data_IF_499014546742
#
_entry.id   IF_499014546742
#
_cell.length_a   1.000
_cell.length_b   1.000
_cell.length_c   1.000
_cell.angle_alpha   90.00
_cell.angle_beta   90.00
_cell.angle_gamma   90.00
#
_symmetry.space_group_name_H-M   'P 1'
#
loop_
_entity.id
_entity.type
_entity.pdbx_description
1 polymer ?
#
# COMPACT_ATOMS: atom_id res chain seq x y z
N UNK A 1 22.39 8.93 -5.92
CA UNK A 1 20.67 9.30 -5.37
C UNK A 1 20.01 9.60 -6.27
N UNK A 2 18.84 9.11 -6.41
CA UNK A 2 17.41 9.66 -7.15
C UNK A 2 16.78 10.92 -6.22
N UNK A 3 16.78 11.92 -7.37
CA UNK A 3 15.88 12.84 -6.64
C UNK A 3 14.23 12.93 -6.87
N UNK A 4 13.68 12.95 -5.97
CA UNK A 4 12.30 12.99 -7.18
C UNK A 4 11.51 14.24 -7.58
N UNK A 5 10.95 13.75 -7.98
CA UNK A 5 10.21 14.92 -9.24
C UNK A 5 8.81 15.43 -8.51
N UNK A 6 8.04 14.25 -7.49
CA UNK A 6 7.41 14.40 -6.42
C UNK A 6 7.65 13.47 -5.25
N UNK A 7 7.59 13.86 -4.08
CA UNK A 7 7.61 13.34 -3.20
C UNK A 7 6.80 14.03 -1.76
N UNK A 8 5.64 12.50 -1.67
CA UNK A 8 4.51 12.65 -0.83
C UNK A 8 5.18 12.20 0.76
N UNK A 9 6.21 12.04 0.86
CA UNK A 9 6.87 10.76 2.19
C UNK A 9 6.89 12.34 3.40
N UNK A 10 7.11 13.17 3.22
CA UNK A 10 6.60 14.53 4.30
C UNK A 10 5.14 14.38 4.79
N UNK A 11 4.01 13.89 4.46
CA UNK A 11 2.63 13.86 4.64
C UNK A 11 2.27 13.07 4.97
N UNK A 12 3.27 11.78 5.21
CA UNK A 12 2.67 10.32 5.51
C UNK A 12 3.39 10.32 7.11
N UNK A 13 2.58 9.36 7.65
CA UNK A 13 2.73 9.37 9.10
C UNK A 13 3.80 7.93 8.76
N UNK A 14 4.28 7.40 10.32
CA UNK A 14 5.41 6.70 10.41
C UNK A 14 5.54 5.39 9.56
N UNK A 15 6.21 4.40 9.11
CA UNK A 15 6.50 3.16 8.41
C UNK A 15 5.96 2.59 9.44
N UNK A 16 4.93 1.36 8.92
CA UNK A 16 4.52 0.30 9.56
C UNK A 16 5.06 -1.19 8.99
N UNK A 17 4.83 -2.15 9.71
CA UNK A 17 5.02 -3.75 9.27
C UNK A 17 3.94 -4.53 9.03
N UNK A 18 3.27 -5.25 8.24
CA UNK A 18 2.46 -6.06 8.41
C UNK A 18 3.27 -7.63 8.71
N UNK A 19 4.47 -7.56 8.85
CA UNK A 19 5.07 -8.50 9.53
C UNK A 19 4.61 -9.88 8.23
N UNK A 20 4.03 -11.29 9.03
CA UNK A 20 3.62 -12.39 7.95
C UNK A 20 2.43 -12.46 7.54
N UNK A 21 1.58 -11.38 7.76
CA UNK A 21 0.66 -11.38 8.00
C UNK A 21 -0.20 -10.93 6.02
N UNK A 22 -1.13 -11.51 5.74
CA UNK A 22 -1.30 -10.86 4.41
C UNK A 22 -2.27 -9.93 4.31
N UNK A 23 -1.69 -8.54 4.93
CA UNK A 23 -3.03 -7.54 5.14
C UNK A 23 -2.09 -6.50 4.49
N UNK A 24 -1.29 -6.54 3.08
CA UNK A 24 -0.64 -5.66 2.53
C UNK A 24 -1.52 -4.31 2.30
N UNK A 25 -2.81 -4.90 1.62
CA UNK A 25 -3.55 -4.15 1.01
C UNK A 25 -4.30 -3.32 2.08
N UNK A 26 -4.52 -3.98 2.85
CA UNK A 26 -5.10 -2.91 4.33
C UNK A 26 -4.44 -1.69 5.27
N UNK A 27 -2.90 -1.94 4.82
CA UNK A 27 -1.60 -1.04 4.82
C UNK A 27 -1.77 -0.08 4.14
N UNK A 28 -1.32 -0.37 2.71
CA UNK A 28 -1.66 0.65 1.28
C UNK A 28 -2.92 1.06 1.36
N UNK A 29 -4.06 0.77 1.88
CA UNK A 29 -5.47 1.79 1.66
C UNK A 29 -5.46 2.66 2.84
N UNK A 30 -5.03 2.05 4.33
CA UNK A 30 -4.86 2.80 4.95
C UNK A 30 -4.14 4.22 5.22
N UNK A 31 -2.86 3.64 4.88
CA UNK A 31 -2.06 5.01 4.36
C UNK A 31 -2.38 5.74 3.47
N UNK A 32 -2.98 5.31 2.32
CA UNK A 32 -3.71 6.30 1.49
C UNK A 32 -5.01 7.05 1.85
N UNK A 33 -5.60 6.72 3.15
CA UNK A 33 -6.87 7.56 3.60
C UNK A 33 -5.93 8.07 4.69
N UNK A 34 -5.50 7.90 5.76
CA UNK A 34 -4.34 8.50 6.21
C UNK A 34 -4.05 9.97 5.58
N UNK A 35 -3.38 9.96 4.36
CA UNK A 35 -2.83 10.73 3.78
C UNK A 35 -4.37 12.15 3.17
N UNK A 36 -5.42 10.93 3.04
CA UNK A 36 -6.51 12.36 2.56
C UNK A 36 -6.80 12.72 3.83
N UNK A 37 -7.26 12.17 4.70
CA UNK A 37 -7.88 12.53 6.37
C UNK A 37 -7.03 13.40 7.00
N UNK A 38 -5.98 13.17 6.99
CA UNK A 38 -5.04 14.16 7.58
C UNK A 38 -5.18 13.91 9.32
N UNK A 39 -5.16 12.51 9.83
CA UNK A 39 -6.21 12.33 11.13
C UNK A 39 -5.09 12.71 12.25
N UNK A 40 -3.60 12.76 11.80
CA UNK A 40 -2.46 13.13 13.11
C UNK A 40 -2.08 12.02 13.98
N UNK A 41 -2.74 10.80 13.49
CA UNK A 41 -2.33 9.57 14.67
C UNK A 41 -2.52 8.18 13.05
N UNK A 42 -2.45 7.29 13.19
CA UNK A 42 -2.86 6.31 12.36
C UNK A 42 -4.35 5.70 12.91
N UNK A 43 -4.60 5.29 11.59
CA UNK A 43 -5.98 4.20 11.16
C UNK A 43 -5.63 3.12 11.60
N UNK A 44 -6.50 2.20 12.14
CA UNK A 44 -6.86 1.12 12.25
C UNK A 44 -6.65 -0.54 11.21
N UNK A 45 -5.05 -0.70 11.09
CA UNK A 45 -5.26 -1.68 9.83
C UNK A 45 -5.59 -3.07 10.48
N UNK A 46 -5.89 -3.41 11.80
CA UNK A 46 -6.34 -4.12 11.86
C UNK A 46 -7.77 -4.43 11.77
N UNK A 47 -8.78 -3.51 12.28
CA UNK A 47 -10.37 -3.35 11.59
C UNK A 47 -10.71 -3.12 10.08
N UNK A 48 -9.49 -2.72 9.42
CA UNK A 48 -9.76 -2.53 7.99
C UNK A 48 -9.68 -3.53 7.76
N UNK A 49 -8.80 -4.61 7.57
CA UNK A 49 -8.25 -5.94 7.77
C UNK A 49 -9.26 -7.34 7.80
N UNK A 50 -9.69 -6.84 9.30
CA UNK A 50 -11.11 -7.51 9.58
C UNK A 50 -12.28 -7.93 8.75
N UNK A 51 -12.81 -6.43 8.11
CA UNK A 51 -13.74 -6.22 7.02
C UNK A 51 -13.55 -6.36 6.16
N UNK A 52 -12.80 -6.25 5.42
CA UNK A 52 -12.71 -6.49 4.39
C UNK A 52 -12.04 -8.38 3.98
N UNK A 53 -11.74 -9.17 4.61
CA UNK A 53 -11.41 -10.64 4.46
C UNK A 53 -12.92 -11.32 4.86
N UNK A 54 -13.92 -10.76 5.62
CA UNK A 54 -15.57 -10.74 5.75
C UNK A 54 -16.13 -10.47 4.51
N UNK A 55 -15.59 -9.52 3.68
CA UNK A 55 -16.27 -9.11 2.24
C UNK A 55 -15.30 -9.97 1.20
N UNK A 56 -14.13 -10.55 1.42
CA UNK A 56 -13.46 -11.56 0.29
C UNK A 56 -13.95 -13.07 0.63
N UNK A 57 -14.33 -13.67 -0.63
CA UNK A 57 -14.59 -14.75 -1.01
C UNK A 57 -13.64 -15.83 -0.32
N UNK A 58 -14.12 -16.76 0.59
CA UNK A 58 -13.70 -17.84 1.25
C UNK A 58 -12.78 -17.05 3.11
N UNK A 59 -13.23 -15.82 3.00
CA UNK A 59 -12.73 -15.21 4.44
C UNK A 59 -11.72 -16.08 5.30
N UNK A 60 -10.75 -16.24 4.10
CA UNK A 60 -9.44 -16.43 5.17
C UNK A 60 -8.30 -15.49 4.88
N UNK A 61 -8.26 -15.02 6.37
CA UNK A 61 -7.34 -14.22 6.35
C UNK A 61 -5.73 -14.58 5.76
N UNK A 62 -5.70 -16.00 5.92
CA UNK A 62 -4.05 -16.24 5.49
C UNK A 62 -3.91 -16.52 3.84
N UNK A 63 -5.01 -15.99 3.22
CA UNK A 63 -4.74 -16.01 1.72
C UNK A 63 -5.12 -13.84 1.30
N UNK A 64 -4.72 -13.40 2.44
CA UNK A 64 -5.19 -12.06 1.62
C UNK A 64 -6.37 -11.34 1.83
N UNK A 65 -6.83 -10.11 0.62
CA UNK A 65 -8.17 -9.76 0.61
C UNK A 65 -8.51 -9.33 -1.42
N UNK A 66 -9.22 -8.85 -1.64
CA UNK A 66 -9.28 -8.29 -2.63
C UNK A 66 -9.27 -6.75 -3.06
N UNK A 67 -9.22 -5.82 -3.70
CA UNK A 67 -8.99 -4.65 -3.89
C UNK A 67 -10.50 -4.41 -3.81
N UNK A 68 -11.60 -4.63 -4.11
CA UNK A 68 -12.88 -4.33 -4.16
C UNK A 68 -13.47 -4.58 -2.67
N UNK A 69 -13.11 -6.22 -1.88
CA UNK A 69 -13.51 -6.03 -0.80
C UNK A 69 -12.78 -5.31 0.49
N UNK A 70 -11.85 -4.34 0.08
CA UNK A 70 -11.04 -3.47 1.33
C UNK A 70 -11.70 -2.37 0.71
N UNK A 71 -11.83 -2.09 -0.67
CA UNK A 71 -12.77 -0.50 -1.03
C UNK A 71 -13.98 -0.84 -0.36
N UNK A 72 -15.01 -1.69 -0.49
CA UNK A 72 -15.90 -1.48 0.30
C UNK A 72 -16.43 -1.87 1.82
N UNK A 73 -15.33 -2.41 2.11
CA UNK A 73 -14.63 -2.46 4.06
C UNK A 73 -14.41 -1.07 3.91
N UNK A 74 -13.68 0.00 3.31
CA UNK A 74 -13.60 1.21 3.82
C UNK A 74 -14.61 2.63 3.72
N UNK A 75 -15.66 1.66 2.35
CA UNK A 75 -16.79 2.85 2.47
C UNK A 75 -17.91 2.34 3.64
N UNK A 76 -18.08 1.30 3.41
CA UNK A 76 -19.22 0.69 4.45
C UNK A 76 -18.93 0.49 6.00
N UNK A 77 -17.80 0.05 6.41
CA UNK A 77 -17.39 -0.08 7.71
C UNK A 77 -16.37 1.26 8.30
N UNK A 78 -15.54 1.56 7.52
CA UNK A 78 -14.94 3.12 7.37
C UNK A 78 -13.22 2.17 8.55
N UNK A 79 -13.31 3.40 9.33
CA UNK A 79 -11.74 3.16 10.02
C UNK A 79 -11.48 3.16 10.98
N UNK A 80 -11.48 3.05 12.67
CA UNK A 80 -11.36 3.93 14.06
C UNK A 80 -9.93 4.40 13.91
N UNK A 81 -9.38 5.13 14.97
CA UNK A 81 -7.90 4.93 15.21
C UNK A 81 -7.23 3.88 15.61
N UNK A 82 -6.44 3.90 15.72
CA UNK A 82 -5.30 2.27 15.37
C UNK A 82 -5.50 2.37 16.87
N UNK A 83 -5.51 3.08 18.01
CA UNK A 83 -5.79 2.63 19.29
C UNK A 83 -7.19 1.51 20.00
N UNK A 84 -8.00 1.98 18.83
CA UNK A 84 -9.60 1.27 18.87
C UNK A 84 -9.06 -0.03 19.19
N UNK A 85 -8.51 -0.52 17.75
CA UNK A 85 -7.90 -1.73 17.57
C UNK A 85 -6.64 -2.07 17.15
N UNK A 86 -5.67 -1.78 18.04
CA UNK A 86 -4.18 -2.42 17.59
C UNK A 86 -3.73 -3.24 16.93
N UNK A 87 -2.96 -3.08 15.58
CA UNK A 87 -2.97 -3.96 14.70
C UNK A 87 -2.10 -5.06 15.24
N UNK A 88 -1.95 -6.65 14.94
CA UNK A 88 -1.48 -7.01 15.64
C UNK A 88 -0.24 -8.14 14.67
N UNK A 89 0.86 -8.61 14.87
CA UNK A 89 1.55 -8.77 13.60
C UNK A 89 1.69 -10.26 13.76
N UNK A 90 0.48 -11.01 14.52
CA UNK A 90 0.54 -12.53 14.27
C UNK A 90 -1.32 -12.57 14.07
N UNK A 91 -1.33 -13.57 13.39
CA UNK A 91 -2.98 -14.35 13.65
C UNK A 91 -3.72 -14.75 14.58
N UNK A 92 -3.92 -13.88 15.30
CA UNK A 92 -5.31 -14.27 16.69
C UNK A 92 -6.33 -14.84 16.66
N UNK A 93 -6.35 -15.99 17.33
CA UNK A 93 -8.05 -16.74 17.29
C UNK A 93 -8.64 -17.32 18.91
N UNK A 94 -9.62 -16.71 19.25
CA UNK A 94 -10.41 -16.04 18.27
C UNK A 94 -10.44 -14.90 17.50
N UNK A 95 -10.54 -14.23 16.49
CA UNK A 95 -10.24 -13.27 15.60
C UNK A 95 -11.58 -12.44 15.83
N UNK A 96 -11.46 -11.70 16.36
CA UNK A 96 -12.46 -10.66 16.79
C UNK A 96 -12.39 -9.32 17.46
N UNK A 97 -13.22 -8.08 16.51
CA UNK A 97 -13.14 -6.45 16.79
C UNK A 97 -13.47 -6.49 18.11
N UNK A 98 -12.64 -5.60 19.13
CA UNK A 98 -13.51 -5.30 20.21
C UNK A 98 -14.73 -4.11 19.88
N UNK A 99 -15.20 -4.14 20.88
CA UNK A 99 -16.37 -2.89 21.22
C UNK A 99 -15.63 -1.78 20.49
N UNK A 100 -15.84 -1.07 19.55
CA UNK A 100 -15.29 0.24 18.79
C UNK A 100 -16.35 1.41 18.96
N UNK A 101 -16.04 2.00 19.82
CA UNK A 101 -16.31 3.33 20.43
C UNK A 101 -16.18 4.80 19.92
N UNK A 102 -14.38 4.66 19.38
CA UNK A 102 -13.97 5.92 18.59
C UNK A 102 -14.86 6.00 17.31
N UNK A 103 -14.92 7.66 16.44
CA UNK A 103 -15.22 7.69 15.39
C UNK A 103 -14.54 6.80 13.89
N UNK A 104 -15.79 6.52 13.25
CA UNK A 104 -15.64 5.48 12.15
C UNK A 104 -15.38 6.62 11.13
N UNK A 105 -13.91 6.63 10.49
CA UNK A 105 -13.63 7.31 9.22
C UNK A 105 -14.08 6.66 7.80
N UNK A 106 -14.26 7.14 7.25
CA UNK A 106 -15.09 6.76 5.75
C UNK A 106 -13.96 7.28 4.96
N UNK A 107 -13.61 6.27 3.52
CA UNK A 107 -13.50 7.11 2.65
C UNK A 107 -14.14 6.01 1.43
N UNK A 108 -13.87 6.70 -0.20
CA UNK A 108 -13.89 6.03 -1.19
C UNK A 108 -12.87 5.44 -2.20
N UNK A 109 -12.69 3.99 -1.87
CA UNK A 109 -11.57 3.77 -2.89
C UNK A 109 -12.33 3.52 -4.32
N UNK A 110 -11.52 3.98 -5.56
CA UNK A 110 -11.63 3.23 -6.44
C UNK A 110 -11.13 2.52 -7.24
N UNK A 111 -11.43 1.03 -7.46
CA UNK A 111 -10.61 0.16 -8.39
C UNK A 111 -10.39 0.76 -9.78
N UNK A 112 -9.20 0.48 -10.30
CA UNK A 112 -8.75 1.12 -11.44
C UNK A 112 -7.40 0.22 -12.29
N UNK A 113 -7.22 0.41 -13.26
CA UNK A 113 -5.90 0.18 -14.44
C UNK A 113 -5.05 1.24 -14.58
N UNK A 114 -5.30 2.24 -13.70
CA UNK A 114 -3.83 2.87 -14.34
C UNK A 114 -2.81 2.59 -14.76
N UNK A 115 -2.11 2.94 -15.55
CA UNK A 115 -0.98 2.94 -16.77
C UNK A 115 0.30 3.44 -15.41
N UNK A 116 1.38 3.33 -16.18
CA UNK A 116 2.54 4.13 -15.52
C UNK A 116 1.98 5.92 -15.34
N UNK A 117 1.73 6.28 -16.64
CA UNK A 117 1.74 7.48 -16.79
C UNK A 117 0.16 8.62 -16.20
N UNK A 118 -0.83 7.49 -15.91
CA UNK A 118 -2.00 8.11 -15.38
C UNK A 118 -1.72 8.08 -13.49
N UNK A 119 -0.67 7.20 -13.39
CA UNK A 119 -0.15 7.17 -11.84
C UNK A 119 1.03 8.23 -11.80
N UNK A 120 1.26 8.90 -12.65
CA UNK A 120 2.34 10.09 -12.65
C UNK A 120 1.55 11.00 -12.33
N UNK A 121 0.41 11.26 -13.50
CA UNK A 121 -0.22 12.31 -12.84
C UNK A 121 -1.26 12.36 -11.75
N UNK A 122 -1.61 11.35 -11.21
CA UNK A 122 -2.14 11.50 -10.12
C UNK A 122 -0.94 11.85 -8.80
N UNK A 123 -0.08 11.58 -8.92
CA UNK A 123 0.80 11.67 -8.00
C UNK A 123 1.32 13.23 -8.12
N UNK A 124 1.50 13.91 -9.51
CA UNK A 124 1.28 15.13 -10.01
C UNK A 124 0.42 16.50 -9.07
N UNK A 125 -0.84 15.70 -8.84
CA UNK A 125 -1.82 16.11 -8.32
C UNK A 125 -2.16 15.86 -6.51
N UNK A 126 -0.87 15.25 -5.80
CA UNK A 126 -0.52 14.92 -4.82
C UNK A 126 -1.92 13.63 -4.20
N UNK A 127 -2.09 12.67 -5.30
CA UNK A 127 -2.75 11.93 -4.93
C UNK A 127 -2.23 10.59 -5.27
N UNK A 128 -1.78 10.01 -3.94
CA UNK A 128 -1.01 8.70 -3.95
C UNK A 128 -2.01 7.41 -4.45
N UNK A 129 -1.25 6.13 -5.41
CA UNK A 129 -2.12 5.37 -5.77
C UNK A 129 -1.91 3.88 -5.23
N UNK A 130 -2.84 3.58 -4.68
CA UNK A 130 -2.60 2.00 -4.03
C UNK A 130 -2.27 1.07 -5.48
N UNK A 131 -1.11 0.24 -5.35
CA UNK A 131 -0.73 -0.50 -6.25
C UNK A 131 -1.09 -1.89 -5.94
N UNK A 132 -1.20 -2.84 -6.72
CA UNK A 132 -1.68 -4.27 -6.82
C UNK A 132 -0.60 -5.05 -7.44
N UNK A 133 0.54 -5.61 -7.48
CA UNK A 133 1.76 -5.80 -7.95
C UNK A 133 1.77 -7.22 -7.79
N UNK A 134 2.23 -8.39 -8.76
CA UNK A 134 3.60 -9.60 -8.74
C UNK A 134 4.91 -9.11 -7.99
N UNK A 135 4.82 -9.42 -7.24
CA UNK A 135 6.43 -9.05 -6.84
C UNK A 135 7.55 -10.33 -7.11
N UNK A 136 8.62 -10.03 -7.30
CA UNK A 136 9.89 -10.59 -7.40
C UNK A 136 10.91 -10.82 -6.88
N UNK A 137 11.48 -12.12 -7.27
CA UNK A 137 13.06 -12.01 -6.15
C UNK A 137 13.69 -10.70 -5.96
N UNK A 138 13.88 -9.91 -6.81
CA UNK A 138 14.89 -8.40 -7.06
C UNK A 138 14.16 -7.46 -5.81
N UNK A 139 12.57 -7.65 -5.80
CA UNK A 139 11.34 -6.74 -5.17
C UNK A 139 11.73 -7.21 -3.17
N UNK A 140 12.35 -8.15 -2.83
CA UNK A 140 12.95 -8.57 -1.46
C UNK A 140 14.04 -7.51 -1.30
N UNK A 141 14.90 -6.72 -2.41
CA UNK A 141 16.23 -6.65 -1.93
C UNK A 141 16.36 -5.65 -3.18
N UNK A 142 16.26 -4.22 -2.45
CA UNK A 142 16.12 -3.10 -3.01
C UNK A 142 17.35 -2.97 -2.39
N UNK A 143 18.32 -2.27 -3.84
CA UNK A 143 20.22 -1.55 -3.59
C UNK A 143 19.93 -0.88 -2.63
N UNK A 144 21.54 -0.51 -2.29
CA UNK A 144 21.86 0.64 -1.63
C UNK A 144 21.10 1.69 -1.77
N UNK A 145 20.62 2.15 -2.98
CA UNK A 145 19.94 3.88 -3.72
C UNK A 145 18.05 3.52 -3.65
N UNK A 146 17.73 2.39 -2.80
CA UNK A 146 16.50 1.95 -2.78
C UNK A 146 15.56 1.34 -4.32
N UNK A 147 16.90 0.96 -5.02
CA UNK A 147 16.04 0.55 -6.28
C UNK A 147 15.63 -1.14 -6.83
N UNK A 148 14.79 -1.32 -6.55
CA UNK A 148 13.70 -2.69 -7.50
C UNK A 148 14.97 -2.89 -8.42
N UNK A 149 15.57 -4.17 -8.78
CA UNK A 149 16.25 -4.44 -9.41
C UNK A 149 15.31 -4.95 -10.69
N UNK A 150 15.48 -4.59 -12.10
CA UNK A 150 13.99 -5.06 -13.12
C UNK A 150 14.80 -6.15 -13.83
N UNK A 151 15.40 -7.08 -12.75
CA UNK A 151 15.84 -8.48 -13.79
C UNK A 151 14.85 -9.18 -14.84
N UNK A 152 14.80 -9.45 -15.76
CA UNK A 152 14.48 -10.21 -17.21
C UNK A 152 14.76 -11.42 -17.55
N UNK A 153 14.33 -12.84 -17.54
CA UNK A 153 13.73 -13.28 -16.59
C UNK A 153 13.62 -12.83 -14.87
N UNK A 154 12.55 -12.59 -14.12
CA UNK A 154 13.03 -12.70 -12.45
C UNK A 154 12.33 -13.92 -12.04
N UNK A 155 11.77 -14.21 -10.82
CA UNK A 155 11.25 -14.99 -10.47
C UNK A 155 10.04 -14.34 -9.69
N UNK A 156 8.51 -14.75 -9.99
CA UNK A 156 7.44 -14.19 -9.13
C UNK A 156 7.84 -15.14 -7.89
N UNK A 157 6.81 -14.43 -7.10
CA UNK A 157 6.71 -14.87 -5.66
C UNK A 157 5.35 -14.64 -5.16
N UNK A 158 4.32 -13.60 -5.92
CA UNK A 158 2.67 -13.62 -5.34
C UNK A 158 2.64 -12.42 -5.75
N UNK A 159 1.31 -11.91 -5.42
CA UNK A 159 0.48 -10.42 -5.11
C UNK A 159 1.13 -9.68 -3.98
N UNK A 160 1.26 -8.52 -4.07
CA UNK A 160 1.34 -7.86 -2.72
C UNK A 160 0.73 -6.56 -3.36
N UNK A 161 0.62 -5.88 -2.25
CA UNK A 161 0.01 -3.83 -2.63
C UNK A 161 1.28 -3.27 -1.46
N UNK A 162 1.09 -1.78 -2.01
CA UNK A 162 1.71 -1.07 -1.70
C UNK A 162 1.47 0.35 -1.87
N UNK A 163 1.95 1.55 -1.82
CA UNK A 163 1.34 2.61 -2.41
C UNK A 163 2.56 3.46 -3.05
N UNK A 164 2.00 4.08 -4.34
CA UNK A 164 2.69 4.73 -4.80
C UNK A 164 3.04 6.49 -4.69
N UNK A 165 3.80 7.27 -3.73
CA UNK A 165 3.74 8.27 -2.98
C UNK A 165 4.69 9.11 -3.60
N UNK A 166 5.56 9.25 -5.18
CA UNK A 166 6.32 9.97 -5.66
C UNK A 166 7.10 9.31 -6.83
N UNK A 167 7.39 10.26 -7.99
CA UNK A 167 8.31 9.50 -9.05
C UNK A 167 9.34 10.57 -9.06
N UNK A 168 10.22 9.66 -10.23
CA UNK A 168 11.39 10.61 -11.03
C UNK A 168 11.09 10.40 -12.47
N UNK A 169 10.83 12.12 -12.88
CA UNK A 169 10.72 11.76 -14.74
C UNK A 169 11.89 13.03 -14.98
N UNK A 170 13.16 12.63 -14.42
CA UNK A 170 13.81 13.36 -14.56
C UNK A 170 14.70 13.14 -16.09
N UNK A 171 15.42 14.46 -16.22
CA UNK A 171 16.26 14.71 -17.94
C UNK A 171 17.42 13.84 -17.97
N UNK A 172 17.02 12.67 -18.28
CA UNK A 172 18.39 11.38 -18.79
C UNK A 172 18.50 10.57 -17.49
N UNK A 173 17.21 10.51 -16.99
CA UNK A 173 17.35 8.59 -16.15
C UNK A 173 15.82 7.83 -16.35
N UNK A 174 15.75 6.66 -16.19
CA UNK A 174 14.51 5.54 -16.61
C UNK A 174 13.66 6.26 -15.55
N UNK A 175 12.50 6.94 -15.94
CA UNK A 175 11.07 6.89 -15.03
C UNK A 175 11.03 5.74 -13.82
N UNK A 176 10.85 6.48 -12.70
CA UNK A 176 10.42 5.43 -11.38
C UNK A 176 9.83 6.23 -10.87
N UNK A 177 8.56 5.24 -9.96
CA UNK A 177 7.58 5.47 -9.05
C UNK A 177 8.69 4.98 -7.74
N UNK A 178 8.55 6.41 -6.97
CA UNK A 178 9.35 6.04 -5.31
C UNK A 178 7.45 5.46 -4.39
N UNK A 179 7.98 4.09 -3.92
CA UNK A 179 6.82 3.27 -3.63
C UNK A 179 6.93 3.50 -1.78
N UNK A 180 6.04 3.35 -1.06
CA UNK A 180 5.65 2.82 0.19
C UNK A 180 5.27 1.58 0.61
N UNK A 181 6.51 0.75 1.23
CA UNK A 181 5.98 -0.45 1.63
C UNK A 181 5.40 -0.71 2.79
N UNK A 182 5.33 -1.85 3.64
CA UNK A 182 4.27 -2.28 4.94
C UNK A 182 5.32 -3.22 5.48
N UNK A 183 6.22 -3.14 4.72
CA UNK A 183 7.84 -4.41 5.98
C UNK A 183 8.97 -3.54 6.63
N UNK A 184 8.27 -2.40 7.45
CA UNK A 184 9.04 -1.90 8.03
C UNK A 184 10.51 -1.12 7.63
N UNK A 185 10.81 -0.40 8.17
CA UNK A 185 11.78 0.84 7.99
C UNK A 185 13.14 0.01 7.15
N UNK A 186 13.85 -1.14 7.68
CA UNK A 186 14.50 -2.20 7.67
C UNK A 186 14.86 -2.60 5.67
N UNK A 187 13.30 -2.04 5.32
CA UNK A 187 13.55 -2.97 4.01
C UNK A 187 13.32 -1.72 3.32
N UNK A 188 14.53 -1.53 2.11
CA UNK A 188 14.70 -0.77 0.96
C UNK A 188 15.15 0.64 1.59
N UNK A 189 14.95 1.85 1.27
CA UNK A 189 15.13 3.28 1.82
C UNK A 189 13.88 3.68 3.20
N UNK A 190 14.42 2.72 4.36
CA UNK A 190 13.30 3.52 5.27
C UNK A 190 12.32 2.85 5.09
N UNK A 191 11.81 1.38 4.27
CA UNK A 191 10.42 1.75 4.06
C UNK A 191 9.94 1.64 2.60
N UNK A 192 10.57 2.28 1.74
CA UNK A 192 10.29 2.84 0.60
C UNK A 192 11.60 2.78 -0.26
N UNK A 193 11.30 2.46 -2.04
CA UNK A 193 11.85 1.88 -2.85
C UNK A 193 11.75 2.37 -4.21
N UNK A 194 12.03 2.67 -5.41
CA UNK A 194 11.98 2.68 -6.84
C UNK A 194 11.25 1.56 -7.41
N UNK A 195 10.77 2.10 -7.54
CA UNK A 195 9.92 1.08 -9.36
C UNK A 195 10.18 1.11 -10.77
N UNK A 196 10.95 0.79 -11.59
CA UNK A 196 11.64 1.44 -12.58
C UNK A 196 9.76 1.51 -13.65
N UNK A 197 9.75 2.28 -14.48
CA UNK A 197 9.17 1.75 -15.25
C UNK A 197 8.50 0.69 -16.06
N UNK A 198 9.84 -0.10 -16.45
CA UNK A 198 9.70 -1.39 -16.99
C UNK A 198 9.40 -2.55 -16.19
N UNK A 199 9.66 -2.23 -14.59
CA UNK A 199 8.96 -3.16 -13.50
C UNK A 199 7.30 -2.70 -13.73
N UNK A 200 7.29 -1.72 -13.48
CA UNK A 200 5.57 -1.28 -13.21
C UNK A 200 4.50 -1.87 -14.45
N UNK A 201 5.32 -1.90 -15.26
CA UNK A 201 4.37 -1.81 -16.85
C UNK A 201 4.30 -3.16 -16.79
N UNK A 202 5.39 -4.42 -16.48
CA UNK A 202 5.39 -5.99 -16.29
C UNK A 202 4.73 -6.28 -15.28
N UNK A 203 4.75 -5.93 -14.43
CA UNK A 203 4.38 -6.58 -12.58
C UNK A 203 2.92 -5.96 -12.65
N UNK A 204 2.42 -4.85 -12.86
CA UNK A 204 1.35 -4.26 -12.05
C UNK A 204 0.01 -4.74 -12.59
N UNK A 205 -0.88 -5.42 -12.01
CA UNK A 205 -2.16 -5.63 -12.38
C UNK A 205 -3.35 -4.68 -12.31
N UNK A 206 -3.47 -4.13 -10.69
CA UNK A 206 -4.85 -3.09 -10.75
C UNK A 206 -3.72 -2.36 -9.68
N UNK A 207 -4.78 -0.79 -9.68
CA UNK A 207 -4.74 -0.09 -8.86
C UNK A 207 -5.52 0.45 -8.04
N UNK A 208 -5.53 1.62 -7.61
CA UNK A 208 -6.82 2.26 -6.69
C UNK A 208 -6.67 3.77 -6.31
N UNK A 209 -7.43 4.14 -6.55
CA UNK A 209 -7.23 5.43 -5.91
C UNK A 209 -8.68 6.49 -5.07
N UNK A 210 -8.01 6.96 -4.25
CA UNK A 210 -9.45 7.49 -3.00
C UNK A 210 -9.87 8.71 -3.85
N UNK A 211 -11.14 8.93 -3.25
CA UNK A 211 -11.86 9.97 -3.92
C UNK A 211 -12.57 10.34 -3.10
#
# INVERSE_FOLDING_TARGET
MIVPTVDLRPDLLPIRHQRRRQSCLAFASSTAHEHQARPGEHFSVEFLFYHAVARTPGSDPSAGTTMAATASALADAGQPVETAWPYSPIQVAPWAPPAVTTTLHKATIVPGKFIFGDIIAALDQGRPIILGLVITDAFYRPDVFGRVRDENPDTERGGHAVLAIGHNVGAGGTPALLIRNSWGESWGLGGYAWLSRAYVDRQLHETAVLT
#
